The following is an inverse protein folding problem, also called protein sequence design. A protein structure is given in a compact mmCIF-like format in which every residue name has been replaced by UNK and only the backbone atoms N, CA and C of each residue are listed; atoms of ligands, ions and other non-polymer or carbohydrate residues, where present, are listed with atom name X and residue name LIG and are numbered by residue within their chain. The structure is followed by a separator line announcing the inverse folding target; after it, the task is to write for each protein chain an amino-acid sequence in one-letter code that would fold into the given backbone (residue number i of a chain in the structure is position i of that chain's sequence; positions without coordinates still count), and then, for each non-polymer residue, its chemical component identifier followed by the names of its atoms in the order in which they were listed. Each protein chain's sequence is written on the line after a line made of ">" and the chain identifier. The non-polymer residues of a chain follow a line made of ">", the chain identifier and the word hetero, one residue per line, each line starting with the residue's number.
data_IF_184624278641
#
_entry.id   IF_184624278641
#
_cell.length_a   1.000
_cell.length_b   1.000
_cell.length_c   1.000
_cell.angle_alpha   90.00
_cell.angle_beta   90.00
_cell.angle_gamma   90.00
#
_symmetry.space_group_name_H-M   'P 1'
#
loop_
_entity.id
_entity.type
_entity.pdbx_description
1 polymer ?
#
# COMPACT_ATOMS: atom_id res chain seq x y z
N UNK A 1 16.12 -12.20 -5.33
CA UNK A 1 15.86 -10.70 -4.36
C UNK A 1 14.36 -10.67 -4.97
N UNK A 2 13.53 -10.07 -3.95
CA UNK A 2 11.92 -9.72 -4.91
C UNK A 2 12.28 -8.47 -5.84
N UNK A 3 11.29 -8.94 -6.39
CA UNK A 3 11.49 -7.66 -8.08
C UNK A 3 10.64 -6.52 -7.19
N UNK A 4 10.91 -5.55 -6.78
CA UNK A 4 10.62 -4.54 -6.71
C UNK A 4 10.65 -3.22 -7.14
N UNK A 5 9.66 -2.93 -8.06
CA UNK A 5 9.88 -1.87 -8.89
C UNK A 5 10.05 -0.24 -8.04
N UNK A 6 11.60 -0.01 -8.84
CA UNK A 6 11.79 1.24 -8.22
C UNK A 6 11.44 2.84 -8.72
N UNK A 7 11.14 3.59 -7.98
CA UNK A 7 11.04 5.02 -8.47
C UNK A 7 11.22 5.53 -9.69
N UNK A 8 12.51 5.34 -10.30
CA UNK A 8 12.59 5.77 -11.64
C UNK A 8 12.18 5.29 -12.49
N UNK A 9 11.30 3.76 -12.46
CA UNK A 9 10.71 3.26 -13.52
C UNK A 9 9.78 4.75 -13.90
N UNK A 10 8.73 5.00 -12.75
CA UNK A 10 7.38 5.81 -13.03
C UNK A 10 7.99 7.29 -13.54
N UNK A 11 8.98 7.81 -13.47
CA UNK A 11 9.37 9.21 -13.57
C UNK A 11 11.07 9.37 -14.22
N UNK A 12 11.60 8.74 -15.01
CA UNK A 12 12.89 8.34 -15.88
C UNK A 12 13.81 9.66 -15.81
N UNK A 13 13.10 10.72 -16.29
CA UNK A 13 13.81 12.37 -16.81
C UNK A 13 13.61 12.77 -15.30
N UNK A 14 12.83 12.58 -14.77
CA UNK A 14 13.19 13.31 -13.44
C UNK A 14 14.25 13.26 -12.24
N UNK A 15 14.75 11.88 -12.67
CA UNK A 15 15.27 11.03 -11.79
C UNK A 15 16.97 11.16 -12.06
N UNK A 16 16.91 11.45 -13.76
CA UNK A 16 18.60 11.57 -13.85
C UNK A 16 19.79 12.42 -13.31
N UNK A 17 18.63 13.51 -13.02
CA UNK A 17 19.14 14.85 -12.32
C UNK A 17 19.77 14.76 -10.95
N UNK A 18 20.05 13.81 -10.06
CA UNK A 18 20.34 13.86 -8.79
C UNK A 18 21.42 13.03 -7.76
N UNK A 19 21.51 14.54 -6.93
CA UNK A 19 22.30 13.71 -5.66
C UNK A 19 21.58 12.77 -4.63
N UNK A 20 22.00 12.04 -4.86
CA UNK A 20 20.85 10.31 -3.98
C UNK A 20 21.13 10.51 -2.37
N UNK A 21 22.00 11.48 -2.06
CA UNK A 21 21.57 11.85 -0.39
C UNK A 21 20.87 12.17 -0.04
N UNK A 22 19.57 13.34 -0.57
CA UNK A 22 18.14 13.75 0.15
C UNK A 22 17.24 12.83 -0.38
N UNK A 23 17.20 11.50 -0.47
CA UNK A 23 16.01 10.52 -0.79
C UNK A 23 15.73 11.18 -2.14
N UNK A 24 14.37 10.31 -2.51
CA UNK A 24 14.15 10.57 -3.85
C UNK A 24 12.25 11.01 -3.91
N UNK A 25 11.96 12.69 -4.33
CA UNK A 25 10.48 12.62 -4.86
C UNK A 25 10.02 12.66 -5.98
N UNK A 26 9.23 12.71 -6.58
CA UNK A 26 8.74 12.93 -8.19
C UNK A 26 7.15 12.69 -7.77
N UNK A 27 6.46 14.49 -8.51
CA UNK A 27 5.17 14.89 -8.80
C UNK A 27 4.83 14.76 -10.27
N UNK A 28 3.77 14.08 -10.90
CA UNK A 28 3.51 13.96 -12.40
C UNK A 28 2.37 14.18 -12.49
N UNK A 29 2.17 14.56 -13.95
CA UNK A 29 0.27 14.31 -14.22
C UNK A 29 0.62 13.05 -14.85
N UNK A 30 -0.77 12.71 -14.45
CA UNK A 30 -0.81 11.00 -15.25
C UNK A 30 -1.19 10.96 -16.59
N UNK A 31 -1.82 11.90 -17.54
CA UNK A 31 -1.84 12.33 -18.70
C UNK A 31 -0.20 12.31 -19.66
N UNK A 32 0.38 12.54 -18.61
CA UNK A 32 1.68 12.94 -19.60
C UNK A 32 2.35 11.21 -19.81
N UNK A 33 1.84 10.26 -19.31
CA UNK A 33 1.99 8.85 -19.44
C UNK A 33 1.52 8.19 -20.65
N UNK A 34 2.35 7.56 -21.37
CA UNK A 34 1.95 6.77 -22.27
C UNK A 34 1.18 5.32 -21.86
N UNK A 35 -0.12 4.87 -22.50
CA UNK A 35 -0.67 3.54 -22.15
C UNK A 35 0.37 2.72 -21.49
N UNK A 36 0.91 2.56 -22.29
CA UNK A 36 2.28 1.38 -22.06
C UNK A 36 3.07 1.70 -20.92
N UNK A 37 3.56 2.81 -20.28
CA UNK A 37 4.03 3.35 -19.31
C UNK A 37 3.17 3.32 -18.04
N UNK A 38 2.15 3.05 -18.57
CA UNK A 38 1.06 3.23 -17.35
C UNK A 38 0.56 1.35 -16.95
N UNK A 39 0.64 0.19 -18.00
CA UNK A 39 0.09 -0.51 -17.54
C UNK A 39 1.90 -1.51 -17.41
N UNK A 40 2.83 -1.04 -17.72
CA UNK A 40 3.76 -1.64 -16.92
C UNK A 40 3.99 -1.29 -15.41
N UNK A 41 3.57 -0.10 -14.76
CA UNK A 41 3.46 0.37 -13.41
C UNK A 41 1.68 0.05 -13.23
N UNK A 42 1.26 -1.01 -13.62
CA UNK A 42 -0.32 -0.94 -13.05
C UNK A 42 0.54 -2.84 -12.39
N UNK A 43 0.92 -3.59 -12.69
CA UNK A 43 1.27 -5.06 -12.02
C UNK A 43 1.63 -4.86 -10.79
N UNK A 44 0.68 -6.20 -10.28
CA UNK A 44 0.58 -6.66 -8.92
C UNK A 44 2.20 -6.58 -8.49
N UNK A 45 3.13 -5.56 -7.88
CA UNK A 45 4.44 -5.35 -7.10
C UNK A 45 4.61 -4.50 -6.27
N UNK A 46 5.72 -5.50 -5.40
CA UNK A 46 5.74 -3.93 -4.05
C UNK A 46 6.53 -2.65 -4.75
N UNK A 47 6.36 -1.40 -4.60
CA UNK A 47 7.27 -0.42 -5.05
C UNK A 47 8.44 -0.25 -3.54
N UNK A 48 9.45 0.38 -4.19
CA UNK A 48 10.57 0.87 -2.85
C UNK A 48 10.08 2.80 -2.60
N UNK A 49 8.66 3.30 -2.81
CA UNK A 49 8.32 4.43 -2.34
C UNK A 49 6.80 3.79 -1.68
N UNK A 50 6.47 5.29 -1.14
CA UNK A 50 5.12 5.71 -0.90
C UNK A 50 4.59 6.58 -2.57
N UNK A 51 3.23 6.90 -2.33
CA UNK A 51 2.59 6.83 -3.29
C UNK A 51 1.03 7.83 -3.02
N UNK A 52 1.19 8.85 -2.97
CA UNK A 52 -0.28 9.47 -3.18
C UNK A 52 -0.86 10.27 -4.61
N UNK A 53 -1.86 9.54 -4.85
CA UNK A 53 -2.89 9.68 -6.37
C UNK A 53 -3.64 10.68 -6.00
N UNK A 54 -4.00 11.31 -6.93
CA UNK A 54 -5.68 12.05 -7.38
C UNK A 54 -6.04 12.06 -8.34
N UNK A 55 -6.83 10.91 -8.47
CA UNK A 55 -7.02 10.38 -9.87
C UNK A 55 -8.62 10.32 -10.20
N UNK A 56 -9.35 10.44 -11.28
CA UNK A 56 -10.56 10.17 -11.79
C UNK A 56 -10.24 8.80 -13.70
N UNK A 57 -11.47 8.30 -13.67
CA UNK A 57 -11.49 8.32 -14.76
C UNK A 57 -12.02 6.61 -14.48
N UNK A 58 -12.67 5.60 -15.16
CA UNK A 58 -12.94 4.33 -14.75
C UNK A 58 -11.76 3.25 -14.42
N UNK A 59 -11.17 3.25 -13.16
CA UNK A 59 -10.41 2.74 -12.32
C UNK A 59 -10.46 1.76 -11.75
N UNK A 60 -10.04 0.27 -11.74
CA UNK A 60 -9.74 -0.15 -10.33
C UNK A 60 -8.60 0.13 -9.52
N UNK A 61 -8.70 -0.12 -8.25
CA UNK A 61 -7.63 -0.55 -7.35
C UNK A 61 -7.76 -1.69 -6.61
N UNK A 62 -6.89 -2.34 -6.65
CA UNK A 62 -6.60 -3.60 -5.79
C UNK A 62 -5.39 -3.72 -4.68
N UNK A 63 -5.93 -3.19 -3.41
CA UNK A 63 -4.87 -3.20 -2.33
C UNK A 63 -5.33 -3.63 -1.32
N UNK A 64 -4.71 -4.39 -0.50
CA UNK A 64 -4.81 -5.59 0.36
C UNK A 64 -6.08 -6.94 0.37
N UNK A 65 -6.06 -7.21 -0.76
CA UNK A 65 -7.01 -7.85 -1.67
C UNK A 65 -8.51 -6.96 -1.15
N UNK A 66 -8.77 -6.12 -1.04
CA UNK A 66 -10.05 -5.32 -1.77
C UNK A 66 -10.20 -4.31 -2.86
N UNK A 67 -10.83 -4.47 -4.01
CA UNK A 67 -11.10 -3.71 -5.22
C UNK A 67 -11.66 -2.49 -4.65
N UNK A 68 -11.40 -1.55 -4.74
CA UNK A 68 -11.95 -0.33 -5.06
C UNK A 68 -12.09 0.63 -6.79
N UNK A 69 -13.54 0.31 -6.66
CA UNK A 69 -14.10 1.05 -7.98
C UNK A 69 -14.17 2.14 -8.19
N UNK A 70 -13.38 2.63 -9.55
CA UNK A 70 -13.86 4.36 -9.97
C UNK A 70 -14.78 4.26 -10.88
N UNK A 71 -15.76 5.29 -11.08
CA UNK A 71 -16.77 5.32 -12.12
C UNK A 71 -16.21 6.62 -12.70
N UNK A 72 -16.14 6.95 -14.11
CA UNK A 72 -15.94 7.83 -15.13
C UNK A 72 -15.35 9.25 -14.48
N UNK A 73 -16.52 9.61 -13.65
CA UNK A 73 -16.26 10.88 -12.90
C UNK A 73 -15.87 11.38 -11.42
N UNK A 74 -15.58 10.13 -11.16
CA UNK A 74 -15.65 10.22 -9.53
C UNK A 74 -14.35 10.31 -9.55
N UNK A 75 -13.74 10.95 -8.64
CA UNK A 75 -12.29 11.73 -8.07
C UNK A 75 -11.92 11.17 -7.15
N UNK A 76 -10.81 10.32 -6.58
CA UNK A 76 -10.21 10.16 -5.53
C UNK A 76 -9.04 10.78 -4.97
N UNK A 77 -8.72 10.43 -4.28
CA UNK A 77 -7.32 10.20 -3.63
C UNK A 77 -6.42 9.01 -2.75
N UNK A 78 -5.71 8.57 -3.13
CA UNK A 78 -5.07 7.34 -3.20
C UNK A 78 -4.41 7.06 -2.44
N UNK A 79 -3.77 6.58 -1.66
CA UNK A 79 -2.08 6.64 -0.70
C UNK A 79 -2.14 4.56 -0.91
N UNK A 80 -1.35 4.60 -1.07
CA UNK A 80 -0.33 3.55 -1.76
C UNK A 80 1.10 3.24 -0.94
N UNK A 81 1.07 2.33 0.25
CA UNK A 81 2.26 1.67 1.46
C UNK A 81 3.21 1.15 -0.26
N UNK A 82 5.01 1.32 0.39
CA UNK A 82 5.52 0.44 -0.59
C UNK A 82 5.79 -0.97 -0.09
N UNK A 83 5.21 -1.23 1.15
CA UNK A 83 5.21 -2.21 1.65
C UNK A 83 4.19 -3.61 1.10
N UNK A 84 3.53 -2.93 0.88
CA UNK A 84 2.09 -3.84 0.21
C UNK A 84 2.08 -3.89 -1.26
N UNK A 85 2.05 -4.45 -1.93
CA UNK A 85 1.76 -5.06 -3.12
C UNK A 85 0.69 -4.44 -3.30
N UNK A 86 0.64 -3.43 -4.47
CA UNK A 86 -0.63 -3.28 -4.86
C UNK A 86 -0.69 -3.24 -6.89
N UNK A 87 -2.30 -3.77 -7.62
CA UNK A 87 -2.69 -3.32 -9.15
C UNK A 87 -3.73 -2.36 -8.90
N UNK A 88 -3.45 -1.29 -10.19
CA UNK A 88 -4.53 -1.00 -10.45
C UNK A 88 -4.54 -1.06 -12.34
N UNK A 89 -5.86 -1.00 -12.17
CA UNK A 89 -6.90 -1.01 -13.82
C UNK A 89 -7.13 -0.11 -14.42
N UNK A 90 -6.71 0.10 -15.48
CA UNK A 90 -7.88 1.31 -16.24
C UNK A 90 -9.18 0.45 -17.24
N UNK A 91 -10.13 0.78 -16.73
CA UNK A 91 -11.26 -0.50 -17.71
C UNK A 91 -11.73 0.35 -19.22
N UNK A 92 -11.70 1.53 -19.14
CA UNK A 92 -11.68 2.23 -20.41
C UNK A 92 -11.47 3.80 -20.34
N UNK A 93 -11.33 4.56 -21.65
CA UNK A 93 -10.82 5.63 -21.77
C UNK A 93 -9.44 5.84 -20.83
N UNK A 94 -9.09 7.19 -20.75
CA UNK A 94 -7.57 8.09 -19.87
C UNK A 94 -8.18 8.16 -18.37
N UNK A 95 -7.16 7.37 -17.58
CA UNK A 95 -6.68 7.68 -16.31
C UNK A 95 -6.19 9.01 -16.34
N UNK A 96 -6.65 9.56 -15.64
CA UNK A 96 -6.34 11.37 -15.33
C UNK A 96 -6.34 11.76 -13.94
N UNK A 97 -5.71 12.50 -13.82
CA UNK A 97 -4.92 13.41 -12.31
C UNK A 97 -3.73 13.59 -12.21
N UNK A 98 -3.03 13.67 -11.00
CA UNK A 98 -1.92 13.86 -10.67
C UNK A 98 -1.33 12.29 -9.66
N UNK A 99 0.03 12.40 -9.33
CA UNK A 99 0.62 11.34 -8.20
C UNK A 99 1.87 12.24 -7.75
N UNK A 100 1.99 11.85 -6.69
CA UNK A 100 3.56 12.52 -6.17
C UNK A 100 4.05 10.94 -5.72
N UNK A 101 5.06 10.93 -5.75
CA UNK A 101 5.79 9.23 -5.24
C UNK A 101 7.10 9.92 -4.26
N UNK A 102 7.51 9.10 -3.22
CA UNK A 102 8.48 9.45 -2.19
C UNK A 102 9.16 8.29 -1.87
N UNK A 103 10.56 8.04 -1.45
CA UNK A 103 11.31 7.04 -0.70
C UNK A 103 11.30 7.62 0.62
N UNK A 104 11.39 7.03 1.82
CA UNK A 104 12.05 6.86 3.37
C UNK A 104 12.48 8.02 3.71
N UNK A 105 13.91 7.79 2.46
CA UNK A 105 14.98 8.84 2.45
C UNK A 105 14.87 10.61 2.37
N UNK A 106 13.71 10.43 1.76
CA UNK A 106 12.86 11.95 1.25
C UNK A 106 12.14 12.62 2.22
N UNK A 107 12.32 12.09 3.32
CA UNK A 107 12.17 12.96 4.84
C UNK A 107 13.10 13.58 5.46
N UNK A 108 12.92 14.90 6.29
CA UNK A 108 14.03 15.58 6.64
C UNK A 108 14.82 14.37 7.87
N UNK A 109 15.99 14.50 8.34
CA UNK A 109 16.96 13.43 8.82
C UNK A 109 16.59 13.82 10.37
N UNK A 110 15.83 15.22 10.70
CA UNK A 110 15.56 15.23 11.80
C UNK A 110 14.32 15.21 12.43
N UNK A 111 12.87 14.34 11.41
CA UNK A 111 11.77 14.35 11.27
C UNK A 111 11.69 13.02 12.22
N UNK A 112 11.10 13.31 13.58
CA UNK A 112 10.60 11.64 14.09
C UNK A 112 9.60 10.69 13.31
N UNK A 113 8.98 11.75 12.32
CA UNK A 113 7.82 11.31 11.73
C UNK A 113 8.46 10.07 10.34
N UNK A 114 7.62 8.83 10.79
CA UNK A 114 7.70 7.64 9.57
C UNK A 114 6.77 7.40 8.85
N UNK A 115 7.02 7.74 7.57
CA UNK A 115 5.17 7.18 6.75
C UNK A 115 4.38 6.48 6.92
N UNK A 116 5.48 5.27 7.45
CA UNK A 116 4.67 3.81 8.20
C UNK A 116 4.02 4.12 9.47
N UNK A 117 4.42 5.16 10.39
CA UNK A 117 3.18 5.56 11.27
C UNK A 117 2.05 6.74 10.75
N UNK A 118 1.85 6.62 9.61
CA UNK A 118 0.61 7.98 9.18
C UNK A 118 -0.34 6.57 9.24
N UNK A 119 -1.72 7.13 9.60
CA UNK A 119 -2.86 6.25 9.25
C UNK A 119 -3.17 5.83 7.90
N UNK A 120 -2.94 6.81 7.05
CA UNK A 120 -3.42 6.55 5.54
C UNK A 120 -2.52 5.72 5.12
N UNK A 121 -1.25 5.16 5.45
CA UNK A 121 -0.08 4.38 5.44
C UNK A 121 -0.02 2.94 5.92
N UNK A 122 -0.41 3.05 7.13
CA UNK A 122 -0.05 1.73 8.10
C UNK A 122 -1.51 1.17 7.97
N UNK A 123 -2.56 1.46 7.39
CA UNK A 123 -3.70 0.53 7.57
C UNK A 123 -5.07 0.37 8.44
N UNK A 124 -4.81 1.94 9.01
CA UNK A 124 -5.86 2.04 10.36
C UNK A 124 -6.34 3.16 9.67
N UNK A 125 -6.51 3.62 8.16
CA UNK A 125 -7.63 3.95 7.55
C UNK A 125 -8.05 3.48 6.47
N UNK A 126 -8.57 4.35 5.85
CA UNK A 126 -9.26 4.39 4.09
C UNK A 126 -8.17 4.78 3.26
N UNK A 127 -7.84 3.61 2.48
CA UNK A 127 -6.90 4.02 1.24
C UNK A 127 -7.31 4.57 0.36
N UNK A 128 -8.54 4.54 -0.17
CA UNK A 128 -9.49 5.56 -1.00
C UNK A 128 -10.26 6.56 -0.86
N UNK A 129 -9.98 7.89 -0.71
CA UNK A 129 -11.51 8.75 -0.09
C UNK A 129 -11.84 9.37 -1.62
N UNK A 130 -12.98 9.34 -1.62
CA UNK A 130 -13.65 9.78 -2.62
C UNK A 130 -13.93 11.12 -2.57
N UNK A 131 -13.71 12.38 -3.06
CA UNK A 131 -13.69 13.34 -2.79
C UNK A 131 -14.88 14.01 -3.70
N UNK A 132 -15.28 15.58 -3.52
CA UNK A 132 -16.46 16.24 -3.65
C UNK A 132 -15.56 17.51 -4.38
N UNK A 133 -16.33 18.31 -5.28
CA UNK A 133 -15.45 19.19 -5.56
C UNK A 133 -14.72 20.12 -5.44
N UNK A 134 -14.89 20.44 -4.28
CA UNK A 134 -14.27 21.62 -3.29
C UNK A 134 -13.41 21.05 -2.72
N UNK A 135 -13.00 18.98 -1.97
CA UNK A 135 -12.15 18.28 -1.89
C UNK A 135 -11.35 18.60 -3.43
N UNK A 136 -11.55 18.38 -4.16
CA UNK A 136 -11.24 17.54 -5.87
C UNK A 136 -10.05 18.72 -5.92
N UNK A 137 -11.07 20.20 -5.94
CA UNK A 137 -10.25 21.65 -6.17
C UNK A 137 -9.02 21.58 -5.02
N UNK A 138 -9.22 21.44 -3.95
CA UNK A 138 -8.27 21.50 -3.03
C UNK A 138 -6.80 21.07 -3.33
N UNK A 139 -7.05 19.20 -3.57
CA UNK A 139 -5.76 18.52 -3.89
C UNK A 139 -5.65 18.60 -5.17
N UNK A 140 -6.02 19.44 -5.94
CA UNK A 140 -5.32 19.91 -7.30
C UNK A 140 -4.39 20.99 -7.24
N UNK A 141 -4.98 21.87 -6.75
CA UNK A 141 -4.31 23.02 -6.26
C UNK A 141 -2.78 22.77 -5.12
N UNK A 142 -3.10 21.44 -4.60
CA UNK A 142 -1.39 21.05 -4.11
C UNK A 142 -0.60 20.77 -4.45
N UNK A 143 -1.04 19.37 -5.80
CA UNK A 143 -0.28 18.71 -6.51
C UNK A 143 0.01 19.62 -7.65
N UNK A 144 -0.70 20.60 -7.92
CA UNK A 144 -0.06 21.74 -9.26
C UNK A 144 1.05 22.63 -8.36
N UNK A 145 1.33 22.78 -6.99
CA UNK A 145 2.43 23.57 -6.29
C UNK A 145 3.50 22.25 -6.41
N UNK A 146 3.26 21.41 -5.67
CA UNK A 146 4.29 20.20 -5.85
C UNK A 146 4.77 20.11 -7.46
N UNK A 147 4.21 20.46 -8.69
CA UNK A 147 4.74 19.85 -9.53
C UNK A 147 5.56 21.70 -10.32
N UNK A 148 5.14 22.95 -9.37
CA UNK A 148 5.67 24.17 -9.46
C UNK A 148 7.08 24.12 -9.11
N UNK A 149 6.61 23.26 -7.37
CA UNK A 149 8.18 23.31 -6.86
C UNK A 149 9.08 22.29 -7.36
N UNK A 150 9.42 21.70 -7.68
CA UNK A 150 9.76 20.35 -8.24
C UNK A 150 10.70 20.93 -9.42
N UNK A 151 10.18 22.34 -9.95
CA UNK A 151 10.93 22.65 -11.30
C UNK A 151 11.35 23.55 -11.02
N UNK A 152 11.26 24.31 -9.81
CA UNK A 152 11.76 25.67 -9.44
C UNK A 152 13.49 25.23 -8.91
N UNK A 153 14.61 26.53 -8.70
CA UNK A 153 15.82 26.69 -8.54
C UNK A 153 15.57 26.75 -6.56
N UNK A 154 14.54 27.01 -6.04
CA UNK A 154 14.45 27.36 -4.91
C UNK A 154 15.71 26.22 -4.16
N UNK A 155 16.36 26.81 -3.04
CA UNK A 155 17.59 25.88 -2.59
C UNK A 155 16.75 24.77 -1.30
N UNK A 156 15.80 25.54 -0.77
CA UNK A 156 14.76 24.70 -0.11
C UNK A 156 13.39 24.18 -0.53
N UNK A 157 13.71 23.62 -1.94
CA UNK A 157 12.31 22.77 -2.16
C UNK A 157 12.00 21.55 -1.81
N UNK A 158 12.78 20.99 -1.22
CA UNK A 158 12.47 19.48 -0.98
C UNK A 158 11.74 19.58 0.37
N UNK A 159 12.00 20.80 1.34
CA UNK A 159 11.63 20.92 2.83
C UNK A 159 10.23 21.19 2.16
N UNK A 160 10.22 22.21 1.24
CA UNK A 160 8.34 22.71 0.45
C UNK A 160 7.33 21.68 0.22
N UNK A 161 8.14 20.89 -0.17
CA UNK A 161 7.56 19.63 -0.96
C UNK A 161 7.52 18.82 0.18
N UNK A 162 7.94 18.37 1.24
CA UNK A 162 7.59 17.62 2.14
C UNK A 162 6.84 18.12 2.98
N UNK A 163 6.54 19.89 3.18
CA UNK A 163 5.04 20.45 3.82
C UNK A 163 3.73 20.41 2.90
N UNK A 164 4.02 19.86 1.76
CA UNK A 164 2.85 19.98 0.96
C UNK A 164 2.39 18.74 1.24
N UNK A 165 3.24 17.49 0.80
CA UNK A 165 3.19 15.84 1.50
C UNK A 165 2.12 15.81 3.12
N UNK A 166 2.97 16.67 3.45
CA UNK A 166 2.23 16.56 5.12
C UNK A 166 0.78 16.84 5.07
N UNK A 167 0.83 18.60 4.19
CA UNK A 167 -0.64 19.02 3.72
C UNK A 167 -1.68 17.95 3.33
N UNK A 168 -1.12 17.65 2.24
CA UNK A 168 -1.84 16.14 1.35
C UNK A 168 -2.55 15.25 2.37
N UNK A 169 -1.82 14.61 3.39
CA UNK A 169 -2.28 13.73 4.70
C UNK A 169 -2.78 13.81 5.07
N UNK A 170 -2.78 15.23 5.89
CA UNK A 170 -3.57 15.80 7.12
C UNK A 170 -5.14 16.04 6.48
N UNK A 171 -4.94 16.80 5.70
CA UNK A 171 -6.18 17.36 4.52
C UNK A 171 -7.25 16.00 4.34
N UNK A 172 -6.28 15.03 4.13
CA UNK A 172 -6.94 13.72 3.65
C UNK A 172 -7.65 12.78 5.04
N UNK A 173 -7.11 12.78 5.77
CA UNK A 173 -7.59 12.67 7.72
C UNK A 173 -8.60 13.29 8.07
N UNK A 174 -8.85 14.78 7.10
CA UNK A 174 -9.84 15.07 8.10
C UNK A 174 -11.39 15.18 7.33
N UNK A 175 -11.30 14.29 6.02
CA UNK A 175 -12.52 14.03 5.01
C UNK A 175 -13.01 12.73 6.06
N UNK A 176 -12.49 11.82 6.75
CA UNK A 176 -12.80 10.98 7.66
C UNK A 176 -13.60 11.27 8.48
N UNK A 177 -15.22 10.51 8.02
CA UNK A 177 -15.97 11.45 8.98
C UNK A 177 -15.77 11.32 10.61
N UNK A 178 -15.62 12.58 11.39
CA UNK A 178 -15.28 12.54 12.65
C UNK A 178 -15.74 10.88 13.72
N UNK A 179 -16.65 10.34 13.18
CA UNK A 179 -16.69 9.16 14.34
C UNK A 179 -15.84 8.01 14.23
N UNK A 180 -14.18 8.12 13.84
CA UNK A 180 -13.07 7.12 14.27
C UNK A 180 -12.38 8.26 15.01
N UNK A 181 -12.82 9.24 15.70
CA UNK A 181 -12.11 9.86 16.33
C UNK A 181 -12.67 10.10 18.09
N UNK A 182 -14.15 9.86 18.27
CA UNK A 182 -14.43 10.42 19.62
C UNK A 182 -15.57 9.27 19.97
N UNK A 183 -15.70 8.11 19.06
CA UNK A 183 -15.47 6.74 20.13
C UNK A 183 -14.89 5.11 19.39
N UNK A 184 -13.36 5.30 18.91
CA UNK A 184 -13.42 3.68 18.74
C UNK A 184 -13.32 2.81 19.84
N UNK A 185 -14.92 1.92 19.44
CA UNK A 185 -14.95 0.71 20.65
C UNK A 185 -13.95 0.19 20.79
N UNK A 186 -13.72 -0.34 21.90
CA UNK A 186 -12.67 -1.05 22.38
C UNK A 186 -12.35 -2.23 21.16
N UNK A 187 -13.50 -2.77 20.53
CA UNK A 187 -13.66 -3.39 19.20
C UNK A 187 -13.01 -2.90 17.94
N UNK A 188 -12.91 -1.53 17.95
CA UNK A 188 -12.05 -0.53 17.08
C UNK A 188 -10.67 -1.09 16.98
N UNK A 189 -10.49 -0.04 18.39
CA UNK A 189 -9.04 -0.32 19.36
C UNK A 189 -8.08 -1.33 18.73
N UNK A 190 -8.82 -2.92 19.80
CA UNK A 190 -7.92 -3.80 19.01
C UNK A 190 -8.42 -4.24 17.55
N UNK A 191 -9.06 -4.34 17.04
CA UNK A 191 -8.87 -4.59 15.53
C UNK A 191 -7.59 -3.87 14.57
N UNK A 192 -7.51 -2.29 14.83
CA UNK A 192 -6.34 -1.82 14.84
C UNK A 192 -5.03 -2.00 14.95
N UNK A 193 -5.19 -2.77 16.38
CA UNK A 193 -3.35 -3.34 17.22
C UNK A 193 -3.29 -4.69 16.37
N UNK A 194 -4.22 -5.79 16.08
CA UNK A 194 -3.92 -6.21 15.65
C UNK A 194 -3.69 -6.10 13.96
N UNK A 195 -4.11 -5.33 13.32
CA UNK A 195 -3.87 -4.94 11.92
C UNK A 195 -2.79 -4.37 12.00
N UNK A 196 -1.96 -3.54 12.91
CA UNK A 196 -0.69 -3.48 12.51
C UNK A 196 0.11 -4.46 13.33
N UNK A 197 0.28 -5.23 14.44
CA UNK A 197 0.97 -6.38 14.37
C UNK A 197 1.16 -7.24 13.23
N UNK A 198 0.01 -7.89 12.84
CA UNK A 198 -0.29 -8.23 11.58
C UNK A 198 0.51 -7.84 10.54
N UNK A 199 0.24 -6.17 9.80
CA UNK A 199 1.07 -5.70 9.09
C UNK A 199 2.83 -5.76 9.11
N UNK A 200 3.20 -5.28 10.01
CA UNK A 200 4.67 -5.38 10.79
C UNK A 200 5.14 -6.77 10.75
N UNK A 201 4.40 -7.70 10.21
CA UNK A 201 5.15 -8.93 9.71
C UNK A 201 5.75 -9.21 8.74
N UNK A 202 5.55 -7.89 7.91
CA UNK A 202 5.66 -8.18 6.32
C UNK A 202 6.52 -6.58 5.99
N UNK A 203 7.12 -6.86 4.67
CA UNK A 203 7.92 -7.93 3.86
C UNK A 203 8.58 -8.69 4.44
N UNK A 204 8.27 -9.58 3.50
CA UNK A 204 9.83 -11.01 4.17
C UNK A 204 10.59 -10.44 3.16
N UNK A 205 12.08 -9.92 3.91
CA UNK A 205 12.74 -9.64 2.94
C UNK A 205 13.72 -11.19 2.76
N UNK A 206 14.36 -11.84 3.24
CA UNK A 206 14.84 -13.02 2.84
C UNK A 206 14.17 -14.63 3.19
N UNK A 207 14.58 -15.38 2.46
CA UNK A 207 13.89 -17.02 2.27
C UNK A 207 14.20 -17.77 3.51
N UNK A 208 14.92 -17.20 4.55
CA UNK A 208 14.77 -17.69 5.87
C UNK A 208 14.15 -17.04 6.99
N UNK A 209 13.76 -15.79 6.56
CA UNK A 209 12.84 -15.03 7.78
C UNK A 209 11.66 -15.60 7.64
N UNK A 210 11.27 -16.09 9.47
CA UNK A 210 9.99 -16.83 9.38
C UNK A 210 8.97 -15.51 10.26
N UNK A 211 7.82 -15.50 9.73
CA UNK A 211 6.99 -14.49 10.19
C UNK A 211 6.70 -14.91 12.03
N UNK A 212 6.48 -14.16 12.87
CA UNK A 212 6.70 -14.71 14.10
C UNK A 212 5.20 -14.85 14.40
N UNK A 213 3.96 -14.71 14.13
CA UNK A 213 2.74 -15.04 14.53
C UNK A 213 1.91 -15.83 13.90
N UNK A 214 1.02 -16.49 13.95
CA UNK A 214 0.67 -17.17 12.64
C UNK A 214 -0.18 -17.77 12.84
N UNK A 215 -0.88 -17.96 14.17
CA UNK A 215 -2.59 -18.35 14.61
C UNK A 215 -3.13 -17.06 15.40
N UNK A 216 -4.76 -17.11 15.27
CA UNK A 216 -5.61 -16.58 16.41
C UNK A 216 -5.12 -16.27 17.65
N UNK A 217 -4.47 -17.43 18.51
CA UNK A 217 -3.87 -17.54 19.90
C UNK A 217 -2.75 -16.68 19.70
N UNK A 218 -1.73 -16.88 19.13
CA UNK A 218 -0.80 -15.84 19.05
C UNK A 218 -0.57 -14.14 19.53
N UNK A 219 -1.80 -14.00 18.41
CA UNK A 219 -1.74 -12.57 17.93
C UNK A 219 -2.88 -12.05 19.24
N UNK A 220 -3.73 -12.98 20.04
CA UNK A 220 -4.79 -12.30 21.37
C UNK A 220 -3.68 -12.39 22.92
N UNK A 221 -2.22 -13.59 22.32
CA UNK A 221 -1.60 -13.48 23.20
C UNK A 221 -0.89 -11.90 23.12
N UNK A 222 -0.17 -12.04 22.60
CA UNK A 222 0.59 -10.79 21.78
C UNK A 222 -0.17 -9.26 22.51
N UNK A 223 -1.68 -9.24 22.09
CA UNK A 223 -2.67 -8.30 22.11
C UNK A 223 -2.82 -7.98 24.17
N UNK A 224 -2.71 -9.41 24.52
CA UNK A 224 -3.02 -9.42 26.00
C UNK A 224 -4.75 -9.25 26.00
N UNK A 225 -5.05 -10.02 25.34
CA UNK A 225 -6.77 -10.19 25.46
C UNK A 225 -6.43 -11.57 25.24
N UNK A 226 -8.40 -12.36 25.26
CA UNK A 226 -8.75 -13.76 25.18
C UNK A 226 -9.16 -13.48 23.47
N UNK A 227 -8.78 -15.04 22.88
CA UNK A 227 -9.10 -14.98 21.58
C UNK A 227 -10.43 -14.63 21.18
N UNK A 228 -11.57 -15.07 21.93
CA UNK A 228 -12.65 -15.07 21.33
C UNK A 228 -13.16 -13.28 21.55
N UNK A 229 -12.40 -12.77 22.34
CA UNK A 229 -12.56 -11.48 22.64
C UNK A 229 -11.96 -10.58 20.90
N UNK A 230 -10.87 -11.08 20.58
CA UNK A 230 -10.27 -10.62 19.91
C UNK A 230 -11.06 -10.73 18.33
N UNK A 231 -11.48 -12.62 18.07
CA UNK A 231 -12.12 -12.29 17.17
C UNK A 231 -13.63 -11.76 16.63
N UNK A 232 -14.63 -11.54 17.95
CA UNK A 232 -15.38 -10.86 18.11
C UNK A 232 -15.48 -9.42 17.55
N UNK A 233 -14.21 -9.15 18.12
CA UNK A 233 -14.10 -7.68 17.57
C UNK A 233 -13.95 -7.32 16.08
N UNK A 234 -12.62 -7.99 15.39
CA UNK A 234 -12.36 -7.82 14.15
C UNK A 234 -13.64 -8.77 13.52
N UNK A 235 -14.32 -9.40 13.71
CA UNK A 235 -15.90 -9.57 12.66
C UNK A 235 -16.57 -8.56 13.23
N UNK A 236 -16.64 -7.85 14.51
CA UNK A 236 -17.74 -6.47 14.41
C UNK A 236 -17.30 -5.70 13.30
N UNK A 237 -16.03 -5.45 13.14
CA UNK A 237 -15.18 -4.04 12.34
C UNK A 237 -15.26 -4.52 11.14
N UNK A 238 -14.77 -6.04 10.64
CA UNK A 238 -14.47 -6.14 9.35
C UNK A 238 -15.60 -7.33 8.53
N UNK A 239 -16.08 -7.95 9.43
CA UNK A 239 -16.86 -8.71 8.96
C UNK A 239 -16.45 -10.25 9.01
N UNK A 240 -15.00 -10.07 9.16
CA UNK A 240 -13.62 -11.53 9.24
C UNK A 240 -13.84 -12.12 10.13
N UNK A 241 -13.22 -13.65 9.92
CA UNK A 241 -12.52 -14.25 11.43
C UNK A 241 -11.05 -13.69 11.74
N UNK A 242 -10.65 -13.53 12.85
CA UNK A 242 -8.82 -13.60 13.29
C UNK A 242 -8.31 -14.19 12.06
N UNK A 243 -8.08 -15.79 11.59
CA UNK A 243 -8.17 -16.76 11.08
C UNK A 243 -8.02 -16.40 9.54
N UNK A 244 -9.44 -15.72 9.13
CA UNK A 244 -9.63 -15.51 7.79
C UNK A 244 -8.41 -13.88 7.45
N UNK A 245 -8.45 -12.89 8.13
CA UNK A 245 -7.34 -12.22 8.13
C UNK A 245 -6.02 -12.65 8.08
N UNK A 246 -5.58 -13.40 8.88
CA UNK A 246 -4.22 -13.67 9.03
C UNK A 246 -4.22 -14.25 7.29
N UNK A 247 -4.72 -15.21 7.22
CA UNK A 247 -4.62 -15.74 5.62
C UNK A 247 -4.63 -15.13 4.69
N UNK A 248 -6.00 -14.25 4.46
CA UNK A 248 -5.71 -12.90 3.29
C UNK A 248 -4.24 -12.75 3.33
N UNK A 249 -3.91 -12.17 4.24
CA UNK A 249 -2.74 -11.33 4.33
C UNK A 249 -1.55 -12.21 4.23
N UNK A 250 -1.33 -13.78 4.22
CA UNK A 250 -0.34 -14.52 3.92
C UNK A 250 -0.50 -14.92 2.63
N UNK A 251 -1.34 -14.94 1.85
CA UNK A 251 -2.02 -15.79 0.94
C UNK A 251 -1.63 -14.40 -0.18
N UNK A 252 -1.54 -12.90 0.21
CA UNK A 252 -1.33 -11.66 -0.46
C UNK A 252 0.42 -11.85 -0.66
N UNK A 253 1.04 -11.73 0.42
CA UNK A 253 2.41 -12.04 0.65
C UNK A 253 3.19 -13.31 -0.25
N UNK A 254 2.37 -14.63 -0.18
CA UNK A 254 2.87 -15.75 -1.01
C UNK A 254 2.68 -15.22 -2.63
N UNK A 255 1.49 -14.73 -3.09
CA UNK A 255 1.44 -14.29 -4.62
C UNK A 255 2.90 -13.63 -4.72
N UNK A 256 2.97 -12.55 -3.76
CA UNK A 256 4.34 -11.29 -3.91
C UNK A 256 5.25 -12.05 -4.25
N UNK A 257 6.01 -12.65 -3.26
CA UNK A 257 7.15 -13.45 -3.59
C UNK A 257 7.09 -14.83 -4.37
N UNK A 258 5.84 -15.46 -4.81
CA UNK A 258 5.74 -16.26 -6.19
C UNK A 258 5.86 -15.55 -7.29
N UNK A 259 5.43 -14.35 -7.60
CA UNK A 259 5.60 -13.81 -8.87
C UNK A 259 7.03 -12.69 -8.72
N UNK A 260 7.35 -12.32 -7.84
CA UNK A 260 8.84 -11.15 -7.51
C UNK A 260 10.03 -11.60 -7.10
N UNK A 261 9.93 -13.06 -6.58
CA UNK A 261 10.98 -13.73 -6.10
C UNK A 261 11.67 -15.00 -6.89
N UNK A 262 13.19 -15.08 -7.06
CA UNK A 262 13.38 -16.25 -7.11
C UNK A 262 13.62 -17.76 -6.14
N UNK A 263 12.67 -17.24 -5.10
CA UNK A 263 12.09 -18.00 -3.69
C UNK A 263 11.54 -19.30 -4.11
N UNK A 264 12.05 -20.35 -3.46
CA UNK A 264 11.17 -21.73 -4.05
C UNK A 264 10.32 -21.72 -3.33
N UNK A 265 8.92 -22.39 -4.07
CA UNK A 265 7.75 -22.39 -3.24
C UNK A 265 7.91 -23.43 -1.78
N UNK A 266 9.17 -24.21 -1.30
CA UNK A 266 9.22 -24.52 -0.44
C UNK A 266 10.26 -23.33 0.63
N UNK A 267 10.63 -23.00 0.38
CA UNK A 267 11.24 -21.62 1.25
C UNK A 267 9.78 -20.93 1.24
N UNK A 268 8.95 -19.94 0.71
CA UNK A 268 7.70 -19.50 0.28
C UNK A 268 7.23 -19.91 1.85
N UNK A 269 6.93 -21.16 1.30
CA UNK A 269 6.12 -21.84 2.64
C UNK A 269 6.40 -21.98 4.09
N UNK A 270 7.96 -22.43 3.88
CA UNK A 270 8.72 -21.82 5.15
C UNK A 270 8.76 -20.74 5.87
N UNK A 271 8.80 -19.58 5.07
CA UNK A 271 8.53 -18.50 5.52
C UNK A 271 7.65 -18.27 6.00
N UNK A 272 6.30 -18.10 5.76
CA UNK A 272 4.86 -17.78 5.52
C UNK A 272 4.38 -18.83 6.83
N UNK A 273 5.60 -19.40 7.92
CA UNK A 273 4.92 -20.70 8.57
C UNK A 273 4.14 -21.80 8.29
N UNK A 274 4.34 -22.26 7.07
CA UNK A 274 3.97 -23.45 7.06
C UNK A 274 4.64 -24.62 7.20
N UNK A 275 3.93 -25.50 7.95
CA UNK A 275 5.22 -27.02 8.45
C UNK A 275 5.67 -27.59 7.09
N UNK A 276 4.16 -27.42 6.32
CA UNK A 276 4.51 -28.70 5.07
C UNK A 276 4.08 -27.60 3.76
N UNK A 277 4.97 -28.03 2.88
CA UNK A 277 4.54 -27.42 1.23
C UNK A 277 3.15 -27.66 0.46
N UNK A 278 2.81 -28.49 0.97
CA UNK A 278 1.78 -29.25 0.85
C UNK A 278 0.11 -28.45 1.16
N UNK A 279 0.37 -28.07 2.60
CA UNK A 279 -0.47 -27.17 3.03
C UNK A 279 -0.63 -25.71 2.31
N UNK A 280 0.15 -25.23 2.63
CA UNK A 280 0.65 -24.01 1.34
C UNK A 280 -0.44 -23.88 0.04
N UNK A 281 0.18 -25.04 -0.91
CA UNK A 281 -0.48 -25.10 -2.04
C UNK A 281 -1.77 -25.04 -2.14
N UNK A 282 -2.25 -25.98 -1.33
CA UNK A 282 -3.76 -26.58 -0.88
C UNK A 282 -4.07 -24.81 -0.50
N UNK A 283 -3.96 -24.33 0.70
CA UNK A 283 -4.52 -22.92 1.12
C UNK A 283 -4.63 -21.88 -0.16
N UNK A 284 -3.20 -21.70 -0.77
CA UNK A 284 -3.36 -20.97 -2.22
C UNK A 284 -3.90 -21.20 -2.85
N UNK A 285 -4.32 -22.66 -3.52
CA UNK A 285 -5.13 -22.73 -4.59
C UNK A 285 -6.88 -22.14 -4.14
N UNK A 286 -6.86 -22.57 -2.50
CA UNK A 286 -8.37 -22.30 -2.66
C UNK A 286 -8.32 -21.23 -2.64
N UNK A 287 -7.12 -20.01 -2.27
CA UNK A 287 -7.32 -18.23 -2.45
C UNK A 287 -7.36 -17.60 -3.72
N UNK A 288 -6.50 -18.32 -4.33
CA UNK A 288 -6.41 -18.08 -5.81
C UNK A 288 -6.92 -18.76 -6.96
N UNK A 289 -7.34 -19.38 -6.73
CA UNK A 289 -8.13 -20.31 -7.56
C UNK A 289 -6.84 -21.57 -8.56
N UNK A 290 -5.85 -21.53 -8.61
CA UNK A 290 -4.42 -21.57 -9.02
C UNK A 290 -3.40 -22.39 -8.17
N UNK A 291 -2.46 -23.15 -8.63
CA UNK A 291 -1.39 -23.50 -7.94
C UNK A 291 -0.29 -22.86 -7.42
N UNK A 292 0.33 -22.76 -6.44
CA UNK A 292 1.45 -22.06 -6.57
C UNK A 292 2.43 -21.99 -8.13
N UNK A 293 2.46 -23.26 -8.25
CA UNK A 293 3.61 -23.72 -9.81
C UNK A 293 3.05 -23.16 -10.93
N UNK A 294 1.30 -23.29 -11.30
CA UNK A 294 0.79 -22.58 -12.24
C UNK A 294 0.94 -21.06 -12.39
N UNK A 295 0.68 -20.46 -11.31
CA UNK A 295 1.13 -19.15 -10.59
C UNK A 295 2.14 -18.42 -11.35
N UNK A 296 3.92 -19.49 -10.92
CA UNK A 296 5.06 -19.10 -11.50
C UNK A 296 4.98 -18.97 -12.63
N UNK A 297 5.15 -20.25 -13.61
CA UNK A 297 5.14 -20.56 -14.61
C UNK A 297 4.39 -19.36 -15.52
N UNK A 298 3.77 -18.82 -15.35
CA UNK A 298 2.96 -17.09 -15.98
C UNK A 298 4.11 -16.53 -16.14
N UNK A 299 5.10 -16.41 -14.99
CA UNK A 299 5.88 -14.93 -15.21
C UNK A 299 7.12 -15.32 -15.22
N UNK A 300 8.01 -16.61 -15.40
CA UNK A 300 8.73 -17.14 -15.95
C UNK A 300 9.20 -16.75 -17.74
#
# INVERSE_FOLDING_TARGET
>A
MIHTQPIYVFAPDILEAKDTSAGYFAAVRLEEFSAESLAATASYSRKDFYKISLVTGNTSYFYQGTEYRLNGDDWALVFTNRDVPYRWEVHEGICSGYACMFTEDFLPLHTHLRPADWAVFNGNTQYVFKLNESDQSHFTGLFQKMLQEQASDYAHKYELLFLYVLECIHSALKLEPEQNNRSSTASARLANAFKTLLAGQFPLAYPNQQIGLRTAQQFAERLAVHTNSLNRALKEVTGKTTTQLINERLMLEARALLVHSNWTISQISNSLGFVEPTHFARAFRVYSGQSPSSLRSRFD
#
